data_IF_338319415056
#
_entry.id   IF_338319415056
#
_cell.length_a   1.000
_cell.length_b   1.000
_cell.length_c   1.000
_cell.angle_alpha   90.00
_cell.angle_beta   90.00
_cell.angle_gamma   90.00
#
_symmetry.space_group_name_H-M   'P 1'
#
loop_
_entity.id
_entity.type
_entity.pdbx_description
1 polymer ?
#
# COMPACT_ATOMS: atom_id res chain seq x y z
N UNK A 1 -12.28 -2.33 -22.59
CA UNK A 1 -11.67 -3.80 -22.68
C UNK A 1 -12.32 -4.53 -21.78
N UNK A 2 -12.22 -6.10 -21.89
CA UNK A 2 -12.84 -7.46 -20.88
C UNK A 2 -11.92 -7.30 -19.87
N UNK A 3 -12.38 -7.62 -18.38
CA UNK A 3 -11.31 -7.68 -17.38
C UNK A 3 -10.17 -9.48 -18.06
N UNK A 4 -9.07 -8.80 -17.82
CA UNK A 4 -8.21 -10.27 -18.38
C UNK A 4 -8.40 -11.53 -17.21
N UNK A 5 -8.63 -12.58 -18.18
CA UNK A 5 -9.14 -13.94 -17.35
C UNK A 5 -7.78 -14.08 -16.13
N UNK A 6 -6.66 -14.00 -16.64
CA UNK A 6 -5.54 -14.20 -15.10
C UNK A 6 -5.99 -13.20 -13.64
N UNK A 7 -6.87 -11.77 -13.91
CA UNK A 7 -7.42 -11.25 -12.74
C UNK A 7 -8.50 -12.07 -11.95
N UNK A 8 -8.78 -12.97 -12.52
CA UNK A 8 -10.09 -13.69 -11.75
C UNK A 8 -10.14 -15.27 -11.34
N UNK A 9 -10.14 -15.48 -10.50
CA UNK A 9 -10.00 -16.38 -9.62
C UNK A 9 -11.31 -17.20 -8.58
N UNK A 10 -12.25 -17.82 -9.27
CA UNK A 10 -13.05 -18.48 -8.79
C UNK A 10 -12.77 -19.08 -7.21
N UNK A 11 -13.43 -18.71 -6.50
CA UNK A 11 -13.04 -19.30 -4.58
C UNK A 11 -13.78 -20.39 -4.23
N UNK A 12 -15.02 -20.31 -4.86
CA UNK A 12 -16.55 -21.66 -4.61
C UNK A 12 -17.10 -21.47 -5.90
N UNK A 13 -16.92 -22.30 -6.27
CA UNK A 13 -17.18 -22.72 -7.43
C UNK A 13 -18.94 -23.61 -7.77
N UNK A 14 -19.59 -22.84 -7.81
CA UNK A 14 -21.34 -23.35 -7.50
C UNK A 14 -22.14 -22.52 -8.32
N UNK A 15 -23.30 -22.45 -8.48
CA UNK A 15 -24.12 -21.53 -9.46
C UNK A 15 -24.64 -20.32 -8.43
N UNK A 16 -24.56 -18.91 -8.98
CA UNK A 16 -25.11 -17.69 -8.27
C UNK A 16 -26.94 -18.27 -7.87
N UNK A 17 -27.01 -17.82 -6.78
CA UNK A 17 -28.39 -18.19 -5.98
C UNK A 17 -29.06 -17.78 -6.73
N UNK A 18 -30.08 -18.35 -6.97
CA UNK A 18 -31.70 -17.82 -7.74
C UNK A 18 -32.19 -16.95 -7.17
N UNK A 19 -32.94 -17.21 -6.07
CA UNK A 19 -33.00 -16.22 -5.78
C UNK A 19 -32.61 -14.68 -4.04
N UNK A 20 -31.18 -14.83 -4.79
CA UNK A 20 -30.36 -13.61 -4.24
C UNK A 20 -31.17 -12.41 -4.38
N UNK A 21 -30.99 -11.50 -3.51
CA UNK A 21 -31.42 -9.93 -3.94
C UNK A 21 -30.24 -8.92 -4.30
N UNK A 22 -29.38 -9.45 -4.26
CA UNK A 22 -27.98 -8.60 -4.69
C UNK A 22 -26.98 -9.20 -5.29
N UNK A 23 -25.81 -9.17 -5.64
CA UNK A 23 -24.62 -8.90 -5.39
C UNK A 23 -23.90 -7.96 -4.88
N UNK A 24 -23.03 -8.96 -4.17
CA UNK A 24 -21.97 -8.00 -3.05
C UNK A 24 -20.59 -8.07 -3.56
N UNK A 25 -20.24 -7.21 -3.20
CA UNK A 25 -18.71 -6.56 -3.77
C UNK A 25 -17.92 -6.09 -2.33
N UNK A 26 -17.23 -7.07 -1.83
CA UNK A 26 -15.94 -6.38 -0.85
C UNK A 26 -15.34 -5.58 -1.53
N UNK A 27 -15.63 -4.14 -0.69
CA UNK A 27 -14.44 -3.27 -1.00
C UNK A 27 -13.52 -3.54 0.24
N UNK A 28 -11.95 -3.70 -0.08
CA UNK A 28 -11.48 -3.67 1.16
C UNK A 28 -9.99 -3.15 0.34
N UNK A 29 -9.12 -3.72 -0.39
CA UNK A 29 -8.00 -3.41 -1.24
C UNK A 29 -8.09 -2.72 -2.38
N UNK A 30 -8.97 -2.23 -2.76
CA UNK A 30 -9.36 -1.54 -4.01
C UNK A 30 -10.33 -0.03 -3.75
N UNK A 31 -10.35 0.65 -2.60
CA UNK A 31 -10.76 1.73 -1.96
C UNK A 31 -11.31 2.67 -3.15
N UNK A 32 -11.88 2.83 -4.33
CA UNK A 32 -11.93 3.56 -5.52
C UNK A 32 -13.44 2.93 -6.36
N UNK A 33 -13.92 3.53 -7.11
CA UNK A 33 -14.66 3.42 -7.74
C UNK A 33 -14.63 3.57 -9.25
N UNK A 34 -13.46 3.91 -10.34
CA UNK A 34 -12.93 3.60 -11.11
C UNK A 34 -11.71 2.75 -11.31
N UNK A 35 -11.41 2.49 -12.17
CA UNK A 35 -10.32 1.59 -12.87
C UNK A 35 -10.35 0.24 -11.68
N UNK A 36 -11.42 -0.02 -11.23
CA UNK A 36 -11.66 -1.14 -10.16
C UNK A 36 -12.18 -2.73 -10.86
N UNK A 37 -11.75 -3.38 -11.30
CA UNK A 37 -11.78 -4.56 -12.38
C UNK A 37 -12.83 -5.57 -11.00
N UNK A 38 -12.69 -5.57 -9.68
CA UNK A 38 -13.55 -6.22 -9.03
C UNK A 38 -15.28 -5.74 -9.33
N UNK A 39 -15.00 -4.46 -8.97
CA UNK A 39 -16.22 -3.67 -9.01
C UNK A 39 -17.14 -3.51 -10.41
N UNK A 40 -16.11 -3.74 -11.63
CA UNK A 40 -16.59 -4.06 -13.14
C UNK A 40 -16.96 -5.57 -12.92
N UNK A 41 -16.58 -6.44 -12.94
CA UNK A 41 -16.45 -7.93 -12.66
C UNK A 41 -18.47 -7.90 -11.86
N UNK A 42 -18.29 -7.14 -10.75
CA UNK A 42 -20.06 -7.33 -9.97
C UNK A 42 -21.07 -6.99 -10.45
N UNK A 43 -20.51 -5.40 -11.48
CA UNK A 43 -21.25 -4.98 -12.18
C UNK A 43 -22.38 -5.51 -13.26
N UNK A 44 -21.46 -6.51 -14.18
CA UNK A 44 -21.21 -7.33 -14.93
C UNK A 44 -22.57 -8.57 -14.54
N UNK A 45 -22.38 -8.90 -13.31
CA UNK A 45 -22.90 -10.01 -12.83
C UNK A 45 -24.42 -9.87 -12.44
N UNK A 46 -24.29 -8.65 -11.88
CA UNK A 46 -25.55 -8.08 -11.35
C UNK A 46 -26.82 -7.80 -12.14
N UNK A 47 -25.72 -7.37 -13.47
CA UNK A 47 -26.65 -7.23 -14.78
C UNK A 47 -27.13 -8.14 -15.27
N UNK A 48 -26.20 -9.24 -15.50
CA UNK A 48 -26.74 -10.71 -15.89
C UNK A 48 -27.85 -10.68 -15.05
N UNK A 49 -27.83 -11.00 -13.51
CA UNK A 49 -29.13 -11.87 -12.45
C UNK A 49 -30.34 -11.04 -12.77
N UNK A 50 -30.03 -9.52 -12.96
CA UNK A 50 -31.17 -8.60 -12.78
C UNK A 50 -31.61 -8.09 -11.40
N UNK A 51 -30.34 -8.38 -10.40
CA UNK A 51 -30.49 -7.95 -9.17
C UNK A 51 -29.12 -6.37 -9.19
N UNK A 52 -29.29 -5.71 -8.07
CA UNK A 52 -28.60 -4.62 -7.81
C UNK A 52 -27.11 -4.70 -7.46
N UNK A 53 -26.18 -3.66 -7.33
CA UNK A 53 -24.94 -4.24 -6.57
C UNK A 53 -24.76 -3.11 -5.39
N UNK A 54 -24.60 -4.00 -4.21
CA UNK A 54 -24.25 -3.68 -2.88
C UNK A 54 -22.29 -4.09 -2.79
N UNK A 55 -21.95 -2.91 -2.91
CA UNK A 55 -20.56 -2.53 -2.35
C UNK A 55 -20.65 -2.44 -0.58
N UNK A 56 -19.68 -3.30 0.29
CA UNK A 56 -19.46 -3.22 1.28
C UNK A 56 -17.99 -3.70 2.06
N UNK A 57 -17.65 -2.55 3.23
CA UNK A 57 -16.78 -2.43 3.55
C UNK A 57 -16.94 -2.75 5.02
N UNK A 58 -15.91 -3.69 6.08
CA UNK A 58 -16.01 -3.75 7.27
C UNK A 58 -15.05 -2.51 8.34
N UNK A 59 -15.46 -1.82 8.82
CA UNK A 59 -14.09 -0.90 9.26
C UNK A 59 -13.80 -1.69 11.26
N UNK A 60 -12.99 -1.78 11.33
CA UNK A 60 -12.30 -2.57 12.70
C UNK A 60 -12.04 -1.22 13.24
N UNK A 61 -11.97 -1.11 14.82
CA UNK A 61 -11.49 0.13 15.40
C UNK A 61 -10.87 -0.56 17.35
N UNK A 62 -10.48 0.54 17.78
CA UNK A 62 -9.90 -0.20 19.11
C UNK A 62 -8.56 -0.72 18.76
N UNK A 63 -8.79 -1.94 20.34
CA UNK A 63 -8.26 -2.72 20.32
C UNK A 63 -8.39 -4.18 19.20
N UNK A 64 -9.65 -3.94 18.31
CA UNK A 64 -10.04 -4.90 17.13
C UNK A 64 -8.94 -4.12 16.10
N UNK A 65 -8.71 -2.74 16.12
CA UNK A 65 -7.94 -2.44 14.79
C UNK A 65 -7.05 -2.61 13.69
N UNK A 66 -6.95 -1.94 12.77
CA UNK A 66 -5.66 -3.28 12.08
C UNK A 66 -4.34 -2.69 13.14
N UNK A 67 -3.67 -3.73 12.82
CA UNK A 67 -2.38 -3.63 13.68
C UNK A 67 -1.33 -2.61 13.07
N UNK A 68 -0.45 -1.92 14.48
CA UNK A 68 -0.19 -0.77 14.18
C UNK A 68 -0.93 0.78 13.50
N UNK A 69 -2.31 0.73 13.09
CA UNK A 69 -2.79 1.77 12.59
C UNK A 69 -2.96 2.84 13.41
N UNK A 70 -3.25 4.16 13.18
CA UNK A 70 -3.62 5.36 14.22
C UNK A 70 -4.33 6.34 13.96
N UNK A 71 -5.01 7.38 13.93
CA UNK A 71 -5.69 8.40 13.76
C UNK A 71 -5.70 8.54 12.29
N UNK A 72 -4.34 9.14 12.33
CA UNK A 72 -3.81 9.48 11.00
C UNK A 72 -4.16 8.33 9.71
N UNK A 73 -4.08 7.12 10.05
CA UNK A 73 -4.32 6.33 8.91
C UNK A 73 -5.86 6.03 8.64
N UNK A 74 -6.75 5.59 10.23
CA UNK A 74 -8.07 5.90 9.97
C UNK A 74 -8.54 7.52 9.03
N UNK A 75 -8.14 8.64 9.20
CA UNK A 75 -8.58 10.12 8.80
C UNK A 75 -8.22 10.02 7.54
N UNK A 76 -7.24 9.11 6.53
CA UNK A 76 -6.98 8.74 5.10
C UNK A 76 -7.74 8.09 4.50
N UNK A 77 -7.91 6.93 5.39
CA UNK A 77 -8.75 6.05 4.63
C UNK A 77 -10.35 6.22 4.89
N UNK A 78 -11.34 7.14 6.24
CA UNK A 78 -12.35 7.45 6.05
C UNK A 78 -12.44 8.72 4.45
N UNK A 79 -11.51 9.62 4.20
CA UNK A 79 -11.76 10.20 3.45
C UNK A 79 -12.13 9.96 1.97
N UNK A 80 -11.30 8.49 1.78
CA UNK A 80 -11.34 7.58 1.12
C UNK A 80 -12.43 7.20 0.36
N UNK A 81 -12.99 6.79 1.81
CA UNK A 81 -14.46 5.66 1.60
C UNK A 81 -15.31 6.56 1.35
N UNK A 82 -15.42 7.94 1.94
CA UNK A 82 -16.58 8.66 1.65
C UNK A 82 -16.43 9.09 -0.06
N UNK A 83 -15.26 9.84 -0.77
CA UNK A 83 -14.83 9.82 -1.82
C UNK A 83 -15.47 8.31 -3.16
N UNK A 84 -14.97 7.30 -2.24
CA UNK A 84 -15.58 5.80 -3.10
C UNK A 84 -16.89 5.79 -3.24
N UNK A 85 -17.31 6.17 -2.10
CA UNK A 85 -19.21 6.43 -2.02
C UNK A 85 -19.70 7.38 -2.49
N UNK A 86 -19.14 8.51 -2.90
CA UNK A 86 -19.65 9.33 -3.98
C UNK A 86 -19.67 9.11 -5.28
N UNK A 87 -18.75 8.19 -5.22
CA UNK A 87 -18.21 7.42 -6.91
C UNK A 87 -19.54 6.51 -7.23
N UNK A 88 -19.57 5.12 -6.10
CA UNK A 88 -21.25 4.57 -6.29
C UNK A 88 -22.52 5.65 -6.15
N UNK A 89 -22.69 6.26 -5.66
CA UNK A 89 -23.86 6.95 -5.40
C UNK A 89 -24.47 7.59 -6.88
N UNK A 90 -23.48 8.11 -7.32
CA UNK A 90 -23.36 8.84 -9.11
C UNK A 90 -23.83 7.44 -10.08
N UNK A 91 -23.47 6.30 -10.10
CA UNK A 91 -23.40 5.05 -10.31
C UNK A 91 -24.63 4.38 -10.13
N UNK A 92 -25.22 4.73 -8.99
CA UNK A 92 -26.48 4.06 -8.87
C UNK A 92 -26.14 2.40 -7.98
N UNK A 93 -25.10 2.23 -7.54
CA UNK A 93 -24.38 1.53 -6.61
C UNK A 93 -24.64 1.39 -4.86
N UNK A 94 -25.47 0.53 -4.03
CA UNK A 94 -25.05 0.62 -2.74
C UNK A 94 -23.92 0.56 -1.91
N UNK A 95 -23.94 0.99 -1.20
CA UNK A 95 -22.68 1.00 -0.16
C UNK A 95 -22.84 0.88 1.10
N UNK A 96 -22.75 -0.13 2.21
CA UNK A 96 -22.89 -0.79 3.32
C UNK A 96 -21.60 -0.57 4.35
N UNK A 97 -21.38 -0.08 4.88
CA UNK A 97 -19.83 0.13 5.72
C UNK A 97 -20.78 -0.06 7.03
N UNK A 98 -20.27 -0.82 7.92
CA UNK A 98 -20.43 -1.39 9.41
C UNK A 98 -18.90 -1.33 10.23
N UNK A 99 -19.70 -1.67 11.84
CA UNK A 99 -18.35 -2.02 12.66
C UNK A 99 -18.29 -3.42 12.73
N UNK A 100 -17.21 -4.08 11.75
CA UNK A 100 -16.88 -5.25 11.88
C UNK A 100 -15.95 -5.71 10.82
N UNK A 101 -15.25 -6.57 10.95
CA UNK A 101 -13.97 -7.04 9.81
C UNK A 101 -14.66 -6.94 8.98
N UNK A 102 -13.64 -7.05 7.90
CA UNK A 102 -14.07 -7.96 6.52
C UNK A 102 -14.59 -8.60 6.36
N UNK A 103 -14.23 -9.75 7.10
CA UNK A 103 -14.96 -11.08 6.76
C UNK A 103 -16.72 -11.02 7.05
N UNK A 104 -16.77 -10.93 8.37
CA UNK A 104 -17.79 -10.66 9.19
C UNK A 104 -18.99 -10.32 8.49
N UNK A 105 -18.56 -8.88 7.75
CA UNK A 105 -20.00 -8.43 6.91
C UNK A 105 -19.63 -8.81 5.57
N UNK A 106 -18.66 -9.25 4.95
CA UNK A 106 -18.66 -10.14 4.00
C UNK A 106 -19.64 -11.75 4.05
N UNK A 107 -19.73 -11.94 5.13
CA UNK A 107 -20.62 -13.52 5.04
C UNK A 107 -22.09 -13.12 5.76
N UNK A 108 -21.93 -11.89 6.36
CA UNK A 108 -23.68 -11.51 6.48
C UNK A 108 -24.19 -11.29 5.35
N UNK A 109 -23.49 -10.34 4.55
CA UNK A 109 -24.43 -9.91 3.45
C UNK A 109 -24.31 -11.06 2.19
N UNK A 110 -23.51 -12.13 2.50
CA UNK A 110 -23.56 -13.27 1.43
C UNK A 110 -24.50 -14.33 1.69
N UNK A 111 -25.76 -13.93 2.69
CA UNK A 111 -26.84 -14.59 3.45
C UNK A 111 -27.70 -14.20 2.06
N UNK A 112 -27.75 -13.13 1.61
CA UNK A 112 -28.97 -12.55 1.18
C UNK A 112 -28.52 -12.64 -0.45
N UNK A 113 -27.27 -12.84 -1.13
CA UNK A 113 -26.56 -12.27 -2.22
C UNK A 113 -26.83 -13.50 -3.08
N UNK A 114 -26.69 -13.04 -4.01
CA UNK A 114 -26.84 -14.04 -5.62
C UNK A 114 -25.61 -14.83 -5.75
N UNK A 115 -24.34 -13.79 -5.71
CA UNK A 115 -23.36 -13.63 -5.30
C UNK A 115 -22.03 -12.99 -4.61
N UNK A 116 -20.95 -13.59 -4.51
CA UNK A 116 -19.59 -12.44 -3.87
C UNK A 116 -18.85 -12.25 -4.93
N UNK A 117 -18.46 -11.17 -4.74
CA UNK A 117 -16.86 -10.70 -5.42
C UNK A 117 -16.21 -10.30 -4.22
N UNK A 118 -14.95 -10.82 -4.56
CA UNK A 118 -14.30 -10.04 -3.72
C UNK A 118 -13.07 -9.43 -4.57
N UNK A 119 -12.17 -8.21 -4.17
CA UNK A 119 -10.83 -7.46 -4.32
C UNK A 119 -9.65 -8.81 -3.58
N UNK A 120 -8.43 -8.16 -3.79
CA UNK A 120 -7.29 -8.88 -3.93
C UNK A 120 -6.12 -8.11 -3.11
N UNK A 121 -6.33 -8.68 -2.02
CA UNK A 121 -4.78 -8.14 -1.22
C UNK A 121 -4.04 -9.29 -0.27
N UNK A 122 -2.80 -8.99 -0.61
CA UNK A 122 -1.73 -9.93 -0.52
C UNK A 122 -1.03 -10.60 1.09
N UNK A 123 -1.54 -9.65 2.12
CA UNK A 123 -0.88 -9.73 3.19
C UNK A 123 -1.79 -10.86 4.13
N UNK A 124 -0.77 -11.59 5.29
CA UNK A 124 -1.09 -12.62 5.62
C UNK A 124 -2.69 -12.46 6.40
N UNK A 125 -2.94 -11.12 6.86
CA UNK A 125 -4.11 -10.50 7.47
C UNK A 125 -4.95 -10.45 6.76
N UNK A 126 -4.83 -10.69 5.56
CA UNK A 126 -6.33 -10.36 4.48
C UNK A 126 -6.61 -11.63 3.84
N UNK A 127 -5.63 -12.43 3.67
CA UNK A 127 -5.89 -14.35 3.48
C UNK A 127 -6.52 -15.09 4.61
N UNK A 128 -6.11 -14.69 5.39
CA UNK A 128 -6.61 -14.81 6.79
C UNK A 128 -8.22 -14.58 6.56
N UNK A 129 -8.94 -13.19 6.44
CA UNK A 129 -10.35 -13.20 5.85
C UNK A 129 -10.66 -13.72 5.37
N UNK A 130 -9.88 -13.59 4.02
CA UNK A 130 -10.31 -14.44 2.70
C UNK A 130 -11.20 -15.93 3.08
N UNK A 131 -9.78 -16.72 4.14
CA UNK A 131 -10.00 -17.99 4.47
C UNK A 131 -11.09 -17.89 4.94
N UNK A 132 -11.45 -17.06 5.80
CA UNK A 132 -12.91 -17.19 6.81
C UNK A 132 -14.32 -17.46 6.12
N UNK A 133 -14.02 -16.07 5.03
CA UNK A 133 -14.97 -15.77 4.02
C UNK A 133 -15.20 -17.08 3.20
N UNK A 134 -14.39 -18.00 2.70
CA UNK A 134 -14.23 -18.81 1.88
C UNK A 134 -14.75 -20.39 2.73
N UNK A 135 -14.57 -20.39 3.54
CA UNK A 135 -14.77 -21.03 4.66
C UNK A 135 -16.79 -21.49 5.42
N UNK A 136 -16.88 -19.91 5.31
CA UNK A 136 -18.66 -19.76 6.06
C UNK A 136 -19.54 -19.65 4.70
N UNK A 137 -19.03 -19.19 3.73
CA UNK A 137 -19.94 -18.43 2.55
C UNK A 137 -19.95 -19.74 1.64
N UNK A 138 -21.99 -20.06 1.22
CA UNK A 138 -21.86 -21.24 0.42
C UNK A 138 -22.19 -20.80 -0.93
N UNK A 139 -22.54 -19.40 -1.47
CA UNK A 139 -22.73 -19.16 -2.61
C UNK A 139 -21.42 -19.35 -3.31
N UNK A 140 -21.65 -18.50 -4.59
CA UNK A 140 -20.52 -18.43 -5.64
C UNK A 140 -19.45 -17.72 -5.29
N UNK A 141 -18.26 -17.76 -5.08
CA UNK A 141 -17.82 -16.75 -4.34
C UNK A 141 -16.46 -16.53 -5.84
N UNK A 142 -15.87 -15.59 -6.33
CA UNK A 142 -14.96 -15.13 -6.82
C UNK A 142 -14.24 -13.56 -6.61
N UNK A 143 -13.37 -13.58 -6.77
CA UNK A 143 -11.86 -13.01 -6.20
C UNK A 143 -10.99 -11.64 -7.21
N UNK A 144 -11.07 -10.76 -7.83
CA UNK A 144 -10.64 -10.06 -8.84
C UNK A 144 -9.31 -9.10 -8.25
N UNK A 145 -8.10 -9.52 -9.26
CA UNK A 145 -7.10 -8.98 -9.35
C UNK A 145 -7.37 -7.30 -9.17
N UNK A 146 -7.05 -6.58 -8.21
CA UNK A 146 -6.88 -5.37 -8.94
C UNK A 146 -6.08 -4.10 -8.26
N UNK A 147 -5.32 -4.51 -7.70
CA UNK A 147 -4.05 -4.08 -7.01
C UNK A 147 -2.74 -3.75 -7.28
N UNK A 148 -2.55 -4.84 -8.60
CA UNK A 148 -1.37 -4.92 -9.31
C UNK A 148 -1.68 -4.90 -10.75
N UNK A 149 -0.47 -4.38 -11.56
CA UNK A 149 -0.65 -4.20 -13.00
C UNK A 149 -0.34 -5.77 -13.41
N UNK A 150 0.04 -6.87 -13.00
CA UNK A 150 0.42 -8.08 -13.60
C UNK A 150 -0.32 -8.89 -12.42
N UNK A 151 -1.35 -9.59 -12.10
CA UNK A 151 -1.35 -10.78 -10.60
C UNK A 151 -0.11 -11.38 -10.50
N UNK A 152 0.39 -11.32 -9.14
CA UNK A 152 1.30 -12.14 -8.67
C UNK A 152 1.89 -13.58 -9.48
N UNK A 153 0.90 -14.43 -9.65
CA UNK A 153 0.70 -16.03 -10.06
C UNK A 153 1.11 -15.80 -11.47
N UNK A 154 0.68 -14.89 -12.24
CA UNK A 154 0.77 -14.44 -13.62
C UNK A 154 1.95 -14.49 -14.14
N UNK A 155 2.69 -13.23 -13.26
CA UNK A 155 4.18 -12.65 -13.18
C UNK A 155 4.97 -13.36 -13.22
N UNK A 156 4.66 -14.18 -11.85
CA UNK A 156 5.98 -15.66 -11.44
C UNK A 156 4.82 -16.37 -10.67
N UNK A 157 5.49 -17.89 -11.00
CA UNK A 157 4.88 -19.03 -10.00
C UNK A 157 5.64 -19.24 -8.63
N UNK A 158 7.29 -18.55 -8.57
CA UNK A 158 7.39 -18.61 -7.54
C UNK A 158 8.59 -16.72 -6.99
N UNK A 159 8.61 -17.38 -5.52
CA UNK A 159 9.66 -16.30 -5.18
C UNK A 159 10.80 -15.60 -6.22
N UNK A 160 10.56 -14.73 -6.26
CA UNK A 160 11.88 -14.02 -6.94
C UNK A 160 13.00 -13.59 -6.02
N UNK A 161 13.89 -14.08 -6.23
CA UNK A 161 15.14 -13.37 -5.28
C UNK A 161 15.68 -11.79 -5.90
N UNK A 162 14.98 -11.37 -6.77
CA UNK A 162 15.42 -9.76 -6.97
C UNK A 162 15.05 -9.00 -8.14
N UNK A 163 14.57 -7.96 -8.44
CA UNK A 163 13.91 -6.78 -9.53
C UNK A 163 14.39 -7.71 -10.95
N UNK A 164 15.74 -8.20 -11.13
CA UNK A 164 16.46 -8.51 -12.51
C UNK A 164 15.83 -9.66 -12.91
N UNK A 165 15.59 -11.15 -12.23
CA UNK A 165 14.65 -11.62 -12.64
C UNK A 165 12.81 -11.95 -13.17
N UNK A 166 12.70 -11.02 -11.95
CA UNK A 166 10.73 -10.23 -12.25
C UNK A 166 10.84 -9.59 -13.52
N UNK A 167 11.67 -8.38 -13.39
CA UNK A 167 11.30 -7.45 -14.61
C UNK A 167 11.50 -8.10 -15.94
N UNK A 168 11.94 -8.99 -16.65
CA UNK A 168 11.85 -9.54 -18.11
C UNK A 168 10.07 -10.58 -18.48
N UNK A 169 9.66 -10.71 -17.25
CA UNK A 169 8.29 -11.47 -17.08
C UNK A 169 7.29 -10.84 -17.04
N UNK A 170 7.38 -9.16 -16.20
CA UNK A 170 6.53 -8.51 -16.21
C UNK A 170 6.34 -7.63 -18.05
N UNK A 171 7.74 -7.50 -18.32
CA UNK A 171 7.53 -6.62 -19.17
C UNK A 171 7.17 -7.46 -20.50
N UNK A 172 6.98 -8.52 -20.81
CA UNK A 172 6.75 -9.18 -21.86
C UNK A 172 4.89 -9.54 -21.75
N UNK A 173 4.55 -9.24 -20.24
CA UNK A 173 3.25 -8.76 -19.89
C UNK A 173 2.54 -7.69 -20.60
N UNK A 174 3.39 -6.29 -20.22
CA UNK A 174 3.10 -4.99 -19.78
C UNK A 174 1.90 -4.83 -21.55
N UNK A 175 2.28 -4.88 -22.44
CA UNK A 175 0.90 -4.26 -23.42
C UNK A 175 -0.43 -5.29 -22.90
N UNK A 176 -0.65 -6.92 -22.26
CA UNK A 176 -2.09 -7.14 -21.94
C UNK A 176 -2.28 -6.69 -20.83
N UNK A 177 -1.33 -6.22 -19.91
CA UNK A 177 -2.06 -5.90 -18.79
C UNK A 177 -1.87 -4.14 -18.33
N UNK A 178 -1.54 -3.45 -19.15
CA UNK A 178 -1.13 -1.97 -18.75
C UNK A 178 -2.18 -1.45 -20.18
N UNK A 179 -3.84 -2.01 -19.94
CA UNK A 179 -4.49 -1.29 -20.80
C UNK A 179 -5.66 -0.54 -19.97
N UNK A 180 -6.43 0.03 -20.71
CA UNK A 180 -7.61 0.63 -20.15
C UNK A 180 -9.09 -0.47 -19.59
N UNK A 181 -9.56 0.19 -18.50
CA UNK A 181 -10.70 -0.71 -18.07
C UNK A 181 -11.79 0.11 -18.58
N UNK A 182 -12.68 -0.58 -19.42
CA UNK A 182 -14.25 -0.13 -19.52
C UNK A 182 -14.89 -0.04 -18.04
N UNK A 183 -16.01 0.78 -17.58
CA UNK A 183 -16.84 1.20 -17.09
C UNK A 183 -18.25 0.72 -17.11
N UNK A 184 -18.67 -0.40 -17.07
CA UNK A 184 -19.82 -0.88 -17.01
C UNK A 184 -21.26 -0.14 -16.66
N UNK A 185 -22.25 -0.18 -16.88
CA UNK A 185 -23.30 0.72 -17.14
C UNK A 185 -24.39 0.02 -16.21
N UNK A 186 -24.89 0.31 -14.80
CA UNK A 186 -25.54 -0.47 -14.06
C UNK A 186 -26.47 -0.50 -15.00
N UNK A 187 -27.76 -1.51 -14.83
CA UNK A 187 -28.81 -1.51 -14.74
C UNK A 187 -30.15 -1.43 -13.89
N UNK A 188 -29.64 -2.04 -12.93
CA UNK A 188 -30.09 -2.17 -11.36
C UNK A 188 -29.90 -1.31 -10.76
N UNK A 189 -30.28 -0.15 -10.51
CA UNK A 189 -29.93 0.67 -9.67
C UNK A 189 -30.33 0.42 -8.07
N UNK A 190 -29.30 0.25 -7.06
CA UNK A 190 -29.93 -0.27 -5.67
C UNK A 190 -31.07 0.98 -5.38
N UNK A 191 -32.04 0.34 -4.69
CA UNK A 191 -33.30 0.62 -4.07
C UNK A 191 -33.21 0.75 -2.68
N UNK A 192 -34.69 0.52 -2.56
CA UNK A 192 -35.57 0.42 -0.90
C UNK A 192 -35.21 -1.11 -0.33
N UNK A 193 -35.01 -1.72 0.42
CA UNK A 193 -34.67 -2.99 0.98
C UNK A 193 -33.28 -3.25 1.05
N UNK A 194 -32.41 -2.68 0.47
CA UNK A 194 -30.77 -2.95 0.55
C UNK A 194 -30.30 -3.13 2.25
N UNK A 195 -29.19 -3.83 2.55
CA UNK A 195 -28.79 -3.61 3.61
C UNK A 195 -28.38 -2.67 4.20
N UNK A 196 -28.44 -1.99 5.61
CA UNK A 196 -28.41 -0.52 5.71
C UNK A 196 -27.00 -0.71 6.21
N UNK A 197 -26.53 0.42 5.94
CA UNK A 197 -24.98 0.75 6.48
C UNK A 197 -25.16 1.44 8.11
N UNK A 198 -24.78 0.87 8.68
CA UNK A 198 -24.48 1.38 10.24
C UNK A 198 -23.80 2.51 10.51
N UNK A 199 -22.64 3.04 9.64
CA UNK A 199 -21.89 4.18 9.68
C UNK A 199 -22.40 4.85 8.65
N UNK A 200 -22.59 5.93 9.06
CA UNK A 200 -22.41 7.10 7.61
C UNK A 200 -20.90 7.94 7.30
N UNK A 201 -20.73 7.54 6.59
CA UNK A 201 -19.29 7.72 5.96
C UNK A 201 -19.23 8.97 5.43
N UNK A 202 -20.44 10.09 4.84
CA UNK A 202 -20.68 11.50 4.57
C UNK A 202 -19.96 12.19 5.53
N UNK A 203 -19.69 12.43 6.50
CA UNK A 203 -18.64 13.23 7.43
C UNK A 203 -17.26 12.66 8.12
N UNK A 204 -16.26 12.01 6.98
CA UNK A 204 -15.46 11.20 8.01
C UNK A 204 -14.82 11.62 8.92
N UNK A 205 -14.64 12.89 9.36
CA UNK A 205 -14.24 13.32 10.86
C UNK A 205 -14.94 13.21 11.68
N UNK A 206 -16.49 12.99 11.74
CA UNK A 206 -17.19 12.92 12.84
C UNK A 206 -17.36 10.91 13.01
N UNK A 207 -17.14 10.59 11.50
CA UNK A 207 -16.43 9.04 12.11
C UNK A 207 -15.45 9.01 13.01
N UNK A 208 -14.34 9.59 12.36
CA UNK A 208 -13.21 9.41 13.31
C UNK A 208 -13.15 9.73 14.83
N UNK A 209 -13.42 11.25 14.84
CA UNK A 209 -13.80 11.41 16.26
C UNK A 209 -14.56 10.22 17.14
N UNK A 210 -15.60 9.78 17.01
CA UNK A 210 -16.60 8.51 17.17
C UNK A 210 -15.44 7.17 17.42
N UNK A 211 -14.37 7.24 16.63
CA UNK A 211 -13.29 5.83 16.82
C UNK A 211 -12.60 5.87 18.15
N UNK A 212 -12.21 4.20 18.86
CA UNK A 212 -11.09 4.39 19.80
C UNK A 212 -9.97 4.29 18.80
N UNK A 213 -9.33 5.13 18.57
CA UNK A 213 -7.22 4.91 18.32
C UNK A 213 -6.21 5.49 19.01
N UNK A 214 -5.42 5.28 18.89
CA UNK A 214 -4.02 5.41 19.18
C UNK A 214 -4.53 7.29 18.65
N UNK A 215 -3.71 8.24 19.33
CA UNK A 215 -4.68 9.95 18.62
C UNK A 215 -3.02 10.80 19.06
N UNK A 216 -1.50 9.65 19.47
CA UNK A 216 -0.50 10.49 19.47
C UNK A 216 0.11 10.54 17.90
N UNK A 217 -0.33 10.51 17.35
CA UNK A 217 0.18 10.40 15.66
C UNK A 217 -0.80 11.32 15.50
N UNK A 218 -0.51 11.76 14.86
CA UNK A 218 -2.32 13.12 14.14
C UNK A 218 -2.68 12.93 13.24
N UNK A 219 -3.73 12.67 12.18
CA UNK A 219 -4.05 13.44 10.90
C UNK A 219 -3.08 14.14 10.43
N UNK A 220 -2.57 14.35 8.87
CA UNK A 220 -1.51 15.51 8.20
C UNK A 220 -2.64 16.09 7.46
N UNK A 221 -1.98 17.36 7.14
CA UNK A 221 -2.21 18.56 6.59
C UNK A 221 -2.29 18.32 4.57
N UNK A 222 -1.19 17.98 4.70
CA UNK A 222 -0.10 17.73 3.33
C UNK A 222 -1.11 16.82 2.35
N UNK A 223 -1.65 15.86 2.89
CA UNK A 223 -2.56 14.86 2.16
C UNK A 223 -3.74 14.99 2.45
N UNK A 224 -4.80 14.61 1.81
CA UNK A 224 -6.29 14.03 1.41
C UNK A 224 -6.49 12.73 0.92
N UNK A 225 -7.37 12.09 1.49
CA UNK A 225 -7.90 11.07 1.06
C UNK A 225 -8.61 11.04 -0.64
N UNK A 226 -9.06 9.78 -1.00
CA UNK A 226 -9.69 9.67 -2.14
C UNK A 226 -9.00 9.32 -3.69
N UNK A 227 -9.61 8.83 -4.51
CA UNK A 227 -9.40 8.89 -5.70
C UNK A 227 -9.34 10.01 -6.80
N UNK A 228 -10.42 11.09 -6.71
CA UNK A 228 -10.52 12.40 -6.93
C UNK A 228 -9.29 13.12 -6.57
N UNK A 229 -8.81 12.82 -5.05
CA UNK A 229 -7.34 13.64 -5.16
C UNK A 229 -6.32 13.36 -5.37
N UNK A 230 -6.27 11.73 -5.77
CA UNK A 230 -5.33 10.85 -5.83
C UNK A 230 -4.93 11.33 -7.61
N UNK A 231 -6.24 11.47 -8.08
CA UNK A 231 -6.27 11.95 -9.63
C UNK A 231 -5.74 13.02 -9.70
N UNK A 232 -5.81 14.19 -9.22
CA UNK A 232 -6.08 15.86 -9.35
C UNK A 232 -4.52 15.86 -9.07
N UNK A 233 -3.87 15.12 -7.98
CA UNK A 233 -2.33 15.39 -7.76
C UNK A 233 -1.49 14.48 -8.85
N UNK A 234 -1.62 13.43 -8.91
CA UNK A 234 -0.88 12.29 -10.35
C UNK A 234 -1.46 13.77 -11.82
N UNK A 235 -2.60 14.06 -12.18
CA UNK A 235 -2.44 15.12 -13.20
C UNK A 235 -1.35 16.53 -13.15
N UNK A 236 -1.35 17.17 -11.92
CA UNK A 236 -0.42 18.16 -11.82
C UNK A 236 0.93 17.31 -11.92
N UNK A 237 1.17 16.34 -10.95
CA UNK A 237 2.92 15.52 -11.69
C UNK A 237 3.00 15.61 -12.94
N UNK A 238 2.04 15.07 -13.20
CA UNK A 238 2.71 14.39 -14.87
C UNK A 238 2.62 15.71 -15.77
N UNK A 239 2.19 17.24 -15.24
CA UNK A 239 2.12 18.20 -15.97
C UNK A 239 3.39 19.43 -15.88
N UNK A 240 3.86 18.69 -14.80
CA UNK A 240 5.68 19.43 -14.45
C UNK A 240 6.74 18.43 -13.70
N UNK A 241 6.33 17.70 -12.46
CA UNK A 241 7.69 17.91 -12.15
C UNK A 241 8.44 16.30 -12.24
N UNK A 242 6.76 15.69 -13.43
CA UNK A 242 7.72 14.56 -13.85
C UNK A 242 8.56 14.45 -14.47
N UNK A 243 8.88 15.50 -15.14
CA UNK A 243 9.64 16.14 -16.34
C UNK A 243 11.20 15.59 -16.14
N UNK A 244 11.55 15.67 -14.81
CA UNK A 244 12.85 15.53 -14.03
C UNK A 244 13.30 13.84 -13.83
N UNK A 245 11.96 13.39 -13.60
CA UNK A 245 11.71 12.31 -12.48
C UNK A 245 13.09 11.22 -12.58
N UNK A 246 13.64 10.47 -13.90
CA UNK A 246 14.67 9.77 -14.01
C UNK A 246 15.93 10.21 -13.40
N UNK A 247 16.49 11.71 -13.45
CA UNK A 247 17.34 11.89 -13.48
C UNK A 247 17.47 12.63 -11.85
N UNK A 248 16.26 13.16 -11.25
CA UNK A 248 16.16 13.50 -9.94
C UNK A 248 15.80 13.45 -9.11
N UNK A 249 14.91 11.79 -9.10
CA UNK A 249 14.08 11.03 -8.37
C UNK A 249 14.98 10.61 -6.77
N UNK A 250 16.63 10.53 -6.86
CA UNK A 250 17.42 10.29 -5.75
C UNK A 250 17.52 11.25 -4.87
N UNK A 251 17.31 13.03 -5.40
CA UNK A 251 17.38 14.28 -4.33
C UNK A 251 16.23 14.50 -3.78
N UNK A 252 15.85 14.40 -2.31
CA UNK A 252 14.93 14.54 -1.92
C UNK A 252 14.09 16.05 -2.28
N UNK A 253 15.11 16.94 -1.34
CA UNK A 253 14.48 18.50 -2.24
C UNK A 253 14.39 18.66 -3.36
N UNK A 254 14.78 17.58 -4.75
CA UNK A 254 14.34 17.95 -6.15
C UNK A 254 12.76 18.37 -6.20
N UNK A 255 11.75 17.19 -5.54
CA UNK A 255 10.36 17.78 -5.57
C UNK A 255 9.94 16.41 -6.39
N UNK A 256 11.25 15.41 -7.48
CA UNK A 256 10.51 14.89 -8.37
C UNK A 256 9.71 13.71 -7.73
N UNK A 257 9.55 13.18 -6.56
CA UNK A 257 8.31 12.19 -6.61
C UNK A 257 7.05 12.63 -6.38
N UNK A 258 6.45 11.59 -6.83
CA UNK A 258 4.53 11.35 -7.54
C UNK A 258 3.94 11.34 -6.09
N UNK A 259 4.64 11.71 -4.82
CA UNK A 259 3.65 10.98 -3.85
C UNK A 259 2.80 10.36 -3.55
N UNK A 260 2.44 9.23 -4.50
CA UNK A 260 1.47 8.22 -4.81
C UNK A 260 0.91 6.84 -4.14
N UNK A 261 2.18 6.97 -3.30
CA UNK A 261 2.37 5.82 -2.54
C UNK A 261 1.19 5.43 -1.40
N UNK A 262 0.64 6.56 -0.54
CA UNK A 262 -0.88 6.51 0.00
C UNK A 262 -1.51 5.82 -0.51
N UNK A 263 -2.18 6.79 -1.44
CA UNK A 263 -3.34 6.32 -2.50
C UNK A 263 -3.26 4.93 -2.80
N UNK A 264 -2.02 4.59 -3.38
CA UNK A 264 -1.39 2.99 -3.75
C UNK A 264 -1.79 1.72 -2.72
N UNK A 265 -0.94 3.03 -1.52
CA UNK A 265 -1.58 1.93 -0.42
C UNK A 265 -2.82 1.72 0.00
N UNK A 266 -3.65 2.86 -0.07
CA UNK A 266 -5.34 2.35 0.20
C UNK A 266 -6.31 2.15 -1.01
N UNK A 267 -5.43 1.96 -2.26
CA UNK A 267 -6.20 1.04 -2.92
C UNK A 267 -7.01 2.32 -3.50
N UNK A 268 -6.49 3.92 -3.10
CA UNK A 268 -7.45 4.89 -4.35
C UNK A 268 -7.13 5.43 -5.32
N UNK A 269 -5.99 4.60 -5.88
CA UNK A 269 -5.86 4.68 -7.10
C UNK A 269 -5.42 3.65 -7.80
N UNK A 270 -5.47 3.47 -9.13
CA UNK A 270 -4.71 2.05 -9.55
C UNK A 270 -3.69 2.18 -10.42
N UNK A 271 -2.68 1.40 -10.17
CA UNK A 271 -1.22 1.13 -10.83
C UNK A 271 -1.58 1.27 -12.29
N UNK A 272 -2.65 0.47 -12.70
CA UNK A 272 -2.98 0.22 -14.24
C UNK A 272 -2.99 1.42 -14.70
N UNK A 273 -3.91 2.54 -14.44
CA UNK A 273 -4.33 3.75 -13.98
C UNK A 273 -3.06 4.67 -14.40
N UNK A 274 -2.79 4.89 -13.10
CA UNK A 274 -0.68 5.37 -12.94
C UNK A 274 0.23 5.07 -14.88
N UNK A 275 0.13 3.70 -14.87
CA UNK A 275 0.96 3.05 -16.13
C UNK A 275 0.37 3.92 -17.19
N UNK A 276 -0.84 3.94 -17.43
CA UNK A 276 -1.27 4.36 -18.73
C UNK A 276 -1.36 5.43 -18.96
N UNK A 277 -1.86 6.46 -17.50
CA UNK A 277 -1.10 8.16 -17.18
C UNK A 277 -0.03 8.62 -17.89
N UNK A 278 1.26 7.81 -17.15
CA UNK A 278 3.06 7.87 -17.45
C UNK A 278 2.79 7.80 -18.49
N UNK A 279 2.36 6.38 -19.58
CA UNK A 279 2.78 6.36 -20.73
C UNK A 279 2.16 7.25 -22.02
N UNK A 280 0.91 7.92 -21.67
CA UNK A 280 0.53 8.87 -22.48
C UNK A 280 0.88 10.19 -22.04
N UNK A 281 2.11 10.38 -20.92
CA UNK A 281 2.10 11.62 -20.57
C UNK A 281 2.95 12.54 -21.57
N UNK A 282 2.92 13.61 -21.91
CA UNK A 282 4.02 14.75 -22.92
C UNK A 282 4.63 15.29 -22.13
N UNK A 283 4.95 15.03 -20.98
CA UNK A 283 6.26 16.22 -20.40
C UNK A 283 6.61 14.56 -19.84
N UNK A 284 8.21 14.47 -19.81
CA UNK A 284 9.13 13.55 -19.06
C UNK A 284 9.42 12.58 -20.71
N UNK A 285 10.67 12.46 -20.81
CA UNK A 285 11.13 11.41 -21.96
C UNK A 285 10.97 10.00 -21.62
N UNK A 286 11.68 9.35 -22.33
CA UNK A 286 11.70 7.65 -21.98
C UNK A 286 12.26 7.36 -20.82
N UNK A 287 13.68 8.25 -20.57
CA UNK A 287 14.58 7.64 -19.23
C UNK A 287 13.20 8.26 -18.01
N UNK A 288 12.43 9.01 -18.15
CA UNK A 288 11.40 9.35 -16.78
C UNK A 288 10.25 8.25 -16.61
N UNK A 289 9.79 8.16 -17.86
CA UNK A 289 8.88 7.12 -17.81
C UNK A 289 8.92 5.66 -17.57
N UNK A 290 10.26 5.44 -18.28
CA UNK A 290 11.07 3.74 -17.55
C UNK A 290 11.29 3.88 -16.21
N UNK A 291 11.90 4.70 -15.86
CA UNK A 291 12.51 4.88 -14.38
C UNK A 291 11.07 4.84 -13.86
N UNK A 292 10.09 5.51 -14.23
CA UNK A 292 8.74 5.46 -12.93
C UNK A 292 7.99 4.27 -12.82
N UNK A 293 7.80 3.63 -14.29
CA UNK A 293 7.46 2.23 -14.18
C UNK A 293 8.17 1.36 -13.63
N UNK A 294 9.64 1.33 -13.44
CA UNK A 294 9.95 0.34 -12.63
C UNK A 294 9.89 0.38 -11.34
N UNK A 295 9.87 1.94 -10.71
CA UNK A 295 9.42 1.80 -9.39
C UNK A 295 8.55 1.32 -9.26
N UNK A 296 6.83 2.39 -9.84
CA UNK A 296 5.62 1.36 -9.87
C UNK A 296 5.14 0.56 -9.75
N UNK A 297 6.33 -0.75 -11.31
CA UNK A 297 5.56 -1.76 -11.35
C UNK A 297 6.45 -2.60 -10.88
N UNK A 298 8.04 -3.11 -11.48
CA UNK A 298 8.99 -3.67 -10.71
C UNK A 298 8.96 -3.60 -9.50
N UNK A 299 9.22 -2.88 -8.67
CA UNK A 299 9.34 -3.15 -7.37
C UNK A 299 8.57 -2.77 -6.38
N UNK A 300 7.78 -2.04 -6.63
CA UNK A 300 6.27 -2.75 -5.85
C UNK A 300 5.55 -3.66 -6.20
N UNK A 301 5.59 -4.38 -7.00
CA UNK A 301 5.05 -6.19 -7.39
C UNK A 301 6.24 -7.00 -6.84
N UNK A 302 7.47 -6.68 -6.82
CA UNK A 302 8.13 -7.62 -6.45
C UNK A 302 8.17 -8.17 -4.84
N UNK A 303 7.62 -6.55 -4.05
CA UNK A 303 7.23 -6.60 -2.66
C UNK A 303 6.01 -7.21 -2.58
N UNK A 304 4.90 -7.47 -3.52
CA UNK A 304 3.79 -7.93 -3.30
C UNK A 304 4.20 -9.65 -4.26
N UNK A 305 5.12 -9.60 -4.84
CA UNK A 305 5.51 -11.36 -5.17
C UNK A 305 6.14 -11.80 -3.85
N UNK A 306 7.05 -11.52 -2.94
CA UNK A 306 7.70 -11.56 -1.61
C UNK A 306 6.83 -11.83 -0.34
N UNK A 307 5.69 -11.01 0.15
CA UNK A 307 4.73 -11.18 1.19
C UNK A 307 3.72 -12.18 0.85
N UNK A 308 3.45 -12.73 -1.19
CA UNK A 308 2.86 -13.84 -1.80
C UNK A 308 3.53 -14.99 -1.18
N UNK A 309 4.72 -15.09 -1.61
CA UNK A 309 5.17 -16.53 -1.66
C UNK A 309 5.88 -16.82 -0.04
N UNK A 310 6.45 -15.86 0.68
CA UNK A 310 7.36 -15.70 2.04
C UNK A 310 5.58 -15.95 3.31
N UNK A 311 5.88 -17.00 3.93
CA UNK A 311 5.37 -17.61 5.05
C UNK A 311 6.20 -16.86 5.86
N UNK A 312 5.22 -15.91 6.96
CA UNK A 312 6.06 -14.93 7.83
C UNK A 312 6.86 -14.10 7.58
N UNK A 313 6.60 -13.42 6.28
CA UNK A 313 7.70 -12.34 5.85
C UNK A 313 7.72 -10.85 6.82
N UNK A 314 6.59 -10.85 8.08
CA UNK A 314 6.97 -10.12 9.01
C UNK A 314 7.81 -10.31 10.44
N UNK A 315 8.37 -11.25 10.27
CA UNK A 315 9.92 -11.94 10.80
C UNK A 315 11.18 -11.64 10.80
N UNK A 316 12.13 -11.58 10.97
CA UNK A 316 13.41 -11.30 10.95
C UNK A 316 13.95 -13.03 9.97
N UNK A 317 13.39 -13.52 11.13
CA UNK A 317 13.62 -14.97 10.52
C UNK A 317 13.28 -15.85 9.13
N UNK A 318 12.04 -15.34 8.97
CA UNK A 318 11.59 -15.86 7.51
C UNK A 318 11.85 -15.00 6.16
N UNK A 319 11.84 -13.67 7.06
CA UNK A 319 12.07 -12.42 5.68
C UNK A 319 13.13 -12.09 5.19
N UNK A 320 14.38 -12.19 6.34
CA UNK A 320 15.92 -12.27 5.66
C UNK A 320 16.35 -12.99 5.31
N UNK A 321 17.03 -13.17 4.30
CA UNK A 321 17.50 -13.91 3.54
C UNK A 321 19.06 -15.21 4.30
N UNK A 322 19.07 -15.99 4.11
CA UNK A 322 19.83 -17.23 4.55
C UNK A 322 21.17 -16.25 4.92
N UNK A 323 21.50 -15.97 3.42
CA UNK A 323 23.19 -15.44 3.34
C UNK A 323 23.42 -14.37 3.98
N UNK A 324 22.60 -13.47 4.16
CA UNK A 324 22.07 -11.98 4.97
C UNK A 324 22.50 -12.09 6.93
N UNK A 325 21.14 -12.89 6.77
CA UNK A 325 21.24 -13.68 8.16
C UNK A 325 22.62 -14.28 9.39
N UNK A 326 23.29 -14.91 8.36
CA UNK A 326 24.63 -15.91 8.48
C UNK A 326 25.63 -14.55 8.62
N UNK A 327 25.82 -13.85 7.63
CA UNK A 327 27.09 -12.78 7.63
C UNK A 327 26.56 -11.44 8.72
N UNK A 328 25.28 -11.39 9.21
CA UNK A 328 24.77 -10.48 10.88
C UNK A 328 24.98 -11.28 11.52
N UNK A 329 25.06 -12.92 11.80
CA UNK A 329 25.30 -13.43 12.93
C UNK A 329 27.02 -13.42 13.18
N UNK A 330 27.63 -13.28 12.22
CA UNK A 330 29.29 -13.42 12.06
C UNK A 330 29.64 -12.36 13.14
N UNK A 331 28.49 -11.11 13.30
CA UNK A 331 29.18 -9.69 13.57
C UNK A 331 28.26 -9.40 14.93
N UNK A 332 27.91 -9.85 14.99
CA UNK A 332 26.68 -10.07 16.21
C UNK A 332 27.40 -9.38 17.62
N UNK A 333 28.84 -9.94 17.86
CA UNK A 333 29.44 -9.44 19.10
C UNK A 333 30.34 -8.30 18.64
N UNK A 334 30.33 -7.17 17.56
CA UNK A 334 30.69 -6.00 17.07
C UNK A 334 30.45 -4.97 17.94
N UNK A 335 31.39 -4.27 18.33
CA UNK A 335 30.30 -3.10 19.52
C UNK A 335 29.73 -2.10 18.41
N UNK A 336 28.80 -1.73 19.27
CA UNK A 336 28.08 -0.77 17.90
C UNK A 336 28.51 1.18 18.24
N UNK A 337 28.78 1.61 17.06
CA UNK A 337 29.45 2.76 17.44
C UNK A 337 28.67 3.67 18.64
N UNK A 338 27.01 3.45 18.04
CA UNK A 338 26.10 4.16 19.13
C UNK A 338 24.73 3.07 19.81
N UNK A 339 24.32 2.90 20.28
CA UNK A 339 22.98 2.52 20.86
C UNK A 339 21.92 3.21 21.31
N UNK A 340 20.95 3.33 20.73
CA UNK A 340 19.46 4.43 20.95
C UNK A 340 18.33 3.48 21.87
N UNK A 341 17.45 4.03 22.45
CA UNK A 341 16.29 2.92 22.62
C UNK A 341 15.27 3.30 21.69
N UNK A 342 14.16 2.65 21.15
CA UNK A 342 12.94 3.01 20.47
C UNK A 342 12.17 4.31 20.50
N UNK A 343 12.37 5.17 21.94
CA UNK A 343 11.99 6.03 22.26
C UNK A 343 12.89 7.16 21.60
N UNK A 344 13.91 6.88 21.48
CA UNK A 344 14.90 8.55 21.24
C UNK A 344 15.17 8.15 19.52
N UNK A 345 15.00 6.97 18.84
CA UNK A 345 14.78 6.98 17.68
C UNK A 345 13.54 7.16 16.94
N UNK A 346 12.78 7.26 17.65
CA UNK A 346 10.82 8.04 17.73
C UNK A 346 10.92 9.36 17.73
N UNK A 347 11.14 9.84 18.16
CA UNK A 347 11.90 11.23 18.78
C UNK A 347 12.80 12.10 17.96
N UNK A 348 13.39 11.32 16.84
CA UNK A 348 14.54 11.94 16.27
C UNK A 348 15.78 12.36 17.16
N UNK A 349 16.39 11.64 18.14
CA UNK A 349 17.16 11.88 18.92
C UNK A 349 18.27 11.31 18.94
N UNK A 350 18.89 11.59 18.08
CA UNK A 350 20.37 10.31 17.66
C UNK A 350 21.62 11.60 17.26
N UNK A 351 22.73 11.36 17.27
CA UNK A 351 23.75 12.13 16.90
C UNK A 351 24.00 12.62 15.38
N UNK A 352 22.99 12.07 14.98
CA UNK A 352 22.67 12.02 13.21
C UNK A 352 21.71 13.10 12.69
N UNK A 353 21.99 14.30 12.59
CA UNK A 353 20.96 15.49 12.40
C UNK A 353 20.41 14.59 11.12
N UNK A 354 21.02 14.46 9.84
CA UNK A 354 19.95 14.22 8.88
C UNK A 354 19.48 13.16 9.10
N UNK A 355 19.49 11.95 10.29
CA UNK A 355 18.45 10.82 10.55
C UNK A 355 17.72 11.00 11.04
N UNK A 356 18.15 12.26 11.71
CA UNK A 356 16.51 13.34 13.09
C UNK A 356 15.21 13.86 12.01
N UNK A 357 16.20 14.28 11.30
CA UNK A 357 15.60 15.12 10.22
C UNK A 357 14.82 13.98 9.04
N UNK A 358 15.17 12.84 8.40
CA UNK A 358 14.07 11.88 7.97
C UNK A 358 13.43 11.85 8.96
N UNK A 359 13.70 10.86 10.24
CA UNK A 359 12.80 10.71 11.29
C UNK A 359 11.72 11.79 11.22
N UNK A 360 11.80 13.28 11.29
CA UNK A 360 10.74 13.84 11.73
C UNK A 360 10.09 14.19 10.01
N UNK A 361 10.68 13.85 9.26
CA UNK A 361 9.55 14.17 7.46
C UNK A 361 8.57 13.11 8.02
N UNK A 362 9.27 11.85 8.38
CA UNK A 362 7.97 10.71 8.47
C UNK A 362 6.99 10.81 9.50
N UNK A 363 7.35 11.15 10.50
CA UNK A 363 6.71 11.44 11.79
C UNK A 363 5.79 12.32 11.80
N UNK A 364 5.94 14.00 11.13
CA UNK A 364 5.15 14.93 11.09
C UNK A 364 4.39 14.61 10.06
N UNK A 365 5.01 14.55 8.32
CA UNK A 365 4.04 14.26 7.65
C UNK A 365 3.43 12.93 6.70
N UNK A 366 3.64 12.10 7.49
CA UNK A 366 3.47 10.86 6.92
C UNK A 366 4.17 10.15 6.19
N UNK A 367 5.17 11.28 5.69
CA UNK A 367 5.73 10.39 4.11
C UNK A 367 7.69 10.85 4.68
N UNK A 368 8.40 10.03 4.38
CA UNK A 368 9.62 10.25 3.89
C UNK A 368 10.45 9.87 2.58
N UNK A 369 11.34 10.55 1.90
CA UNK A 369 11.60 10.57 0.56
C UNK A 369 12.56 8.92 0.33
N UNK A 370 12.30 8.10 -0.71
CA UNK A 370 12.83 6.82 -0.85
C UNK A 370 14.10 6.70 -0.75
N UNK A 371 14.60 7.61 -1.06
CA UNK A 371 16.48 7.56 -0.69
C UNK A 371 16.84 7.66 0.75
N UNK A 372 16.33 8.30 1.35
CA UNK A 372 16.17 8.31 3.04
C UNK A 372 15.71 6.90 4.16
N UNK A 373 14.47 7.06 3.38
CA UNK A 373 14.05 5.39 3.89
C UNK A 373 15.07 4.47 3.89
N UNK A 374 16.10 4.15 3.04
CA UNK A 374 17.19 3.11 3.26
C UNK A 374 17.93 3.70 4.06
N UNK A 375 18.64 5.00 4.00
CA UNK A 375 19.41 5.50 5.01
C UNK A 375 19.00 5.30 6.64
N UNK A 376 17.65 5.50 6.57
CA UNK A 376 17.54 5.69 7.92
C UNK A 376 17.39 4.40 8.76
N UNK A 377 16.72 3.25 7.76
CA UNK A 377 16.68 1.79 8.21
C UNK A 377 18.00 0.90 8.48
N UNK A 378 18.74 1.67 7.69
CA UNK A 378 20.26 1.45 7.65
C UNK A 378 20.94 1.82 8.87
N UNK A 379 20.49 2.96 9.27
CA UNK A 379 20.99 3.47 10.57
C UNK A 379 20.58 2.46 11.95
N UNK A 380 19.32 2.22 11.88
CA UNK A 380 18.41 1.63 12.77
C UNK A 380 19.33 -0.16 13.25
N UNK A 381 19.87 -0.87 11.76
CA UNK A 381 20.59 -1.82 11.82
C UNK A 381 21.75 -1.47 12.60
N UNK A 382 22.96 -0.40 12.27
CA UNK A 382 23.82 0.07 12.78
C UNK A 382 23.74 0.16 14.33
N UNK A 383 22.62 0.82 14.69
CA UNK A 383 22.58 1.48 16.60
C UNK A 383 21.63 0.68 17.03
N UNK A 384 21.08 -0.79 16.39
CA UNK A 384 20.66 -1.68 17.59
C UNK A 384 21.46 -2.95 17.84
N UNK A 385 20.96 -3.30 19.50
CA UNK A 385 22.02 -4.29 19.88
C UNK A 385 21.88 -5.41 18.95
N UNK A 386 21.18 -5.86 18.37
CA UNK A 386 20.91 -7.38 17.33
C UNK A 386 20.09 -6.69 15.64
N UNK A 387 20.25 -7.57 15.13
CA UNK A 387 19.90 -7.34 13.70
C UNK A 387 18.32 -7.31 13.95
N UNK A 388 17.61 -8.70 14.64
CA UNK A 388 16.21 -9.12 15.11
C UNK A 388 15.68 -7.53 15.50
N UNK A 389 16.26 -6.99 16.91
CA UNK A 389 15.85 -6.01 17.15
C UNK A 389 15.35 -5.01 16.41
N UNK A 390 16.38 -4.65 15.62
CA UNK A 390 16.72 -3.22 14.61
C UNK A 390 15.43 -3.62 13.59
N UNK A 391 15.41 -4.59 12.80
CA UNK A 391 14.18 -5.29 12.23
C UNK A 391 13.01 -5.05 12.51
N UNK A 392 12.55 -5.09 13.80
CA UNK A 392 11.17 -4.89 14.82
C UNK A 392 11.07 -3.55 14.97
N UNK A 393 12.58 -2.90 15.50
CA UNK A 393 11.99 -1.21 15.75
C UNK A 393 12.06 -0.43 13.80
N UNK A 394 12.51 -0.72 12.74
CA UNK A 394 12.41 -0.70 11.62
C UNK A 394 10.55 -0.63 11.46
N UNK A 395 10.10 -2.11 11.36
CA UNK A 395 9.13 -2.03 11.28
C UNK A 395 7.85 -1.13 11.98
N UNK A 396 7.98 -1.11 13.48
CA UNK A 396 6.88 -0.85 13.86
C UNK A 396 7.16 0.80 13.95
N UNK A 397 8.40 1.33 13.63
CA UNK A 397 8.65 2.63 13.76
C UNK A 397 7.71 3.15 11.73
N UNK A 398 8.01 2.24 10.79
CA UNK A 398 7.66 2.29 9.68
C UNK A 398 6.01 2.37 9.66
N UNK A 399 5.40 1.36 10.51
CA UNK A 399 3.83 1.46 10.51
C UNK A 399 3.15 2.19 11.06
N UNK A 400 4.09 2.69 12.46
CA UNK A 400 3.76 3.99 13.21
C UNK A 400 3.09 4.98 12.34
N UNK A 401 4.31 5.55 11.62
CA UNK A 401 4.48 6.59 11.07
C UNK A 401 3.86 6.71 9.57
N UNK A 402 4.30 5.97 8.89
CA UNK A 402 3.67 6.20 7.16
C UNK A 402 2.40 5.99 7.18
N UNK A 403 2.09 7.22 5.96
CA UNK A 403 0.88 6.68 4.94
C UNK A 403 0.62 5.62 4.86
N UNK A 404 1.60 5.13 4.13
CA UNK A 404 2.00 3.98 3.41
C UNK A 404 2.41 2.57 3.98
N UNK A 405 2.24 2.65 5.12
CA UNK A 405 2.84 1.79 6.15
C UNK A 405 2.10 0.72 5.84
N UNK A 406 2.72 -0.75 6.61
CA UNK A 406 1.54 -1.80 6.70
C UNK A 406 1.03 -2.60 5.19
N UNK A 407 2.50 -2.11 4.23
CA UNK A 407 1.96 -2.32 3.16
C UNK A 407 3.23 -3.87 2.57
N UNK A 408 2.70 -4.85 1.56
CA UNK A 408 4.07 -5.23 1.03
C UNK A 408 5.27 -4.64 1.13
N UNK A 409 5.25 -3.32 0.46
CA UNK A 409 6.54 -2.50 0.40
C UNK A 409 6.98 -2.19 1.77
N UNK A 410 6.42 -2.12 2.61
CA UNK A 410 6.92 -1.62 4.00
C UNK A 410 7.74 -2.96 4.49
N UNK A 411 6.66 -4.07 4.64
CA UNK A 411 7.43 -5.36 5.44
C UNK A 411 9.16 -6.21 4.27
N UNK A 412 8.69 -5.50 2.88
CA UNK A 412 10.11 -6.14 1.76
C UNK A 412 11.16 -5.44 2.08
N UNK A 413 10.42 -3.86 2.07
CA UNK A 413 11.61 -2.30 1.91
C UNK A 413 12.56 -2.73 3.85
N UNK A 414 12.28 -3.09 4.57
CA UNK A 414 12.48 -3.33 6.04
C UNK A 414 13.34 -4.50 5.48
N UNK A 415 12.99 -5.63 5.22
CA UNK A 415 14.05 -6.83 4.64
C UNK A 415 14.82 -6.37 4.07
N UNK A 416 14.61 -5.62 3.27
CA UNK A 416 15.92 -5.40 2.24
C UNK A 416 16.83 -4.70 2.78
N UNK A 417 16.73 -3.90 4.12
CA UNK A 417 17.72 -3.15 4.72
C UNK A 417 18.41 -4.26 5.29
N UNK A 418 18.40 -5.64 5.46
CA UNK A 418 18.81 -7.01 6.14
C UNK A 418 19.16 -7.43 5.14
N UNK A 419 19.48 -7.50 3.80
CA UNK A 419 19.77 -7.86 2.65
C UNK A 419 18.88 -8.71 1.77
N UNK A 420 18.02 -8.69 1.80
CA UNK A 420 16.28 -9.29 1.24
C UNK A 420 16.33 -8.22 -0.77
N UNK A 421 16.72 -8.69 -1.57
CA UNK A 421 16.42 -8.52 -2.92
C UNK A 421 17.58 -7.84 -3.16
N UNK A 422 18.54 -7.90 -2.34
CA UNK A 422 20.41 -7.45 -2.74
C UNK A 422 20.86 -8.32 -2.83
N UNK A 423 22.42 -8.08 -3.27
CA UNK A 423 23.70 -8.51 -3.06
C UNK A 423 25.01 -8.58 -1.47
N UNK A 424 25.29 -9.52 -1.70
CA UNK A 424 26.65 -8.93 -0.95
C UNK A 424 27.55 -7.88 -0.69
N UNK A 425 28.13 -7.29 -0.43
CA UNK A 425 28.99 -6.55 -0.72
C UNK A 425 30.00 -6.61 0.80
N UNK A 426 31.45 -5.40 0.27
CA UNK A 426 32.21 -5.48 1.38
C UNK A 426 32.27 -5.37 2.68
N UNK A 427 32.92 -6.61 3.43
CA UNK A 427 32.80 -6.96 4.37
C UNK A 427 32.95 -5.97 5.22
N UNK A 428 31.85 -5.39 6.42
CA UNK A 428 32.16 -4.32 7.58
C UNK A 428 31.95 -4.38 8.92
N UNK A 429 32.58 -4.09 9.67
CA UNK A 429 31.46 -4.07 11.20
C UNK A 429 30.18 -4.29 11.74
N UNK A 430 29.71 -4.71 12.30
CA UNK A 430 28.00 -4.71 12.72
C UNK A 430 27.19 -5.51 11.34
N UNK A 431 27.76 -4.80 10.35
CA UNK A 431 26.78 -5.15 8.84
C UNK A 431 27.57 -6.95 8.22
N UNK A 432 28.53 -7.19 8.02
CA UNK A 432 28.87 -8.54 7.62
C UNK A 432 29.22 -7.53 6.06
N UNK A 433 28.75 -8.71 5.07
CA UNK A 433 28.33 -8.27 3.98
C UNK A 433 26.78 -7.95 3.36
N UNK A 434 26.06 -7.63 4.69
CA UNK A 434 24.97 -6.53 4.39
C UNK A 434 25.37 -5.04 3.66
N UNK A 435 24.54 -4.35 2.49
CA UNK A 435 25.06 -3.13 2.38
C UNK A 435 24.99 -2.02 3.01
N UNK A 436 26.21 -1.48 3.24
CA UNK A 436 26.08 -0.35 4.55
C UNK A 436 25.62 0.82 4.02
N UNK A 437 25.18 1.70 4.34
CA UNK A 437 25.03 3.26 3.92
C UNK A 437 26.22 4.31 5.03
N UNK A 438 26.78 4.75 4.33
CA UNK A 438 27.59 5.92 5.16
C UNK A 438 27.22 6.87 4.79
N UNK A 439 27.70 8.35 5.63
CA UNK A 439 27.47 9.90 5.19
C UNK A 439 27.68 10.02 3.96
N UNK A 440 28.09 9.16 3.56
CA UNK A 440 28.39 9.96 1.81
C UNK A 440 27.60 9.12 0.52
N UNK A 441 26.59 8.37 1.34
CA UNK A 441 24.75 8.78 0.63
C UNK A 441 24.44 10.14 0.86
N UNK A 442 24.46 11.41 1.67
CA UNK A 442 24.20 12.28 1.88
C UNK A 442 24.67 13.40 1.31
N UNK A 443 25.72 13.03 0.48
CA UNK A 443 26.77 13.87 -0.66
C UNK A 443 26.28 13.79 -1.90
N UNK A 444 24.84 12.83 -2.24
CA UNK A 444 24.59 12.61 -3.55
C UNK A 444 23.25 14.00 -3.81
N UNK A 445 23.62 14.56 -3.19
CA UNK A 445 21.64 15.95 -2.63
C UNK A 445 22.38 16.80 -2.00
N UNK A 446 21.62 17.59 -2.16
CA UNK A 446 21.86 18.70 -1.11
C UNK A 446 21.30 18.57 0.17
N UNK A 447 21.81 18.21 1.23
CA UNK A 447 21.57 17.68 2.44
C UNK A 447 21.12 19.50 3.17
N UNK A 448 21.44 20.00 2.91
CA UNK A 448 21.25 21.37 3.67
C UNK A 448 19.86 21.51 3.18
N UNK A 449 19.32 21.69 2.09
CA UNK A 449 18.41 22.14 1.25
C UNK A 449 17.36 21.01 2.13
N UNK A 450 17.54 19.39 2.39
CA UNK A 450 17.06 18.77 2.99
C UNK A 450 16.37 18.95 4.14
N UNK A 451 16.90 19.53 4.88
CA UNK A 451 16.97 19.94 6.21
C UNK A 451 16.03 21.30 6.09
N UNK A 452 16.59 22.49 5.67
CA UNK A 452 15.39 23.32 5.69
C UNK A 452 13.98 23.03 4.87
N UNK A 453 14.07 22.15 3.83
CA UNK A 453 12.62 21.50 3.18
C UNK A 453 12.13 20.65 4.41
N UNK A 454 12.16 20.22 5.02
CA UNK A 454 12.06 19.22 6.24
C UNK A 454 11.32 20.29 7.32
N UNK A 455 12.38 20.80 7.83
CA UNK A 455 11.71 21.99 8.59
C UNK A 455 10.00 23.18 8.52
N UNK A 456 10.70 23.26 6.99
CA UNK A 456 9.22 24.20 6.41
C UNK A 456 8.02 22.78 6.15
N UNK A 457 7.78 21.90 5.95
CA UNK A 457 6.87 20.69 6.29
C UNK A 457 6.59 20.47 7.44
N UNK A 458 7.38 20.53 8.33
CA UNK A 458 6.88 20.22 9.62
C UNK A 458 6.26 21.41 10.50
N UNK A 459 6.78 22.84 9.84
CA UNK A 459 5.91 23.94 10.36
C UNK A 459 4.32 24.07 9.45
N UNK A 460 5.00 23.57 8.17
CA UNK A 460 3.51 23.69 7.86
C UNK A 460 2.22 22.35 8.21
N UNK A 461 2.32 21.34 8.76
CA UNK A 461 1.45 20.11 9.76
C UNK A 461 1.58 21.17 10.93
N UNK A 462 1.90 22.07 11.13
CA UNK A 462 1.62 22.76 12.15
C UNK A 462 2.79 22.45 13.56
N UNK A 463 3.69 22.05 13.56
CA UNK A 463 4.72 21.37 14.81
C UNK A 463 5.60 22.70 14.54
N UNK A 464 6.02 23.50 15.62
CA UNK A 464 6.93 24.22 15.41
C UNK A 464 8.21 23.80 15.64
N UNK A 465 9.41 24.21 15.32
CA UNK A 465 10.63 23.65 14.63
C UNK A 465 11.56 23.85 15.95
#
# INVERSE_FOLDING_TARGET
MTIQAGRIRVLNDVEPRADGAYVVYLLQQANRAHFNPALEYAVAEANRLGVPVVACFGLLDGANGFPEANARHYAFLLQGLADARAGFDRRGIGFCLRKASPAEIAIDLARDAALLVLDRGYLAIQKRWYGEIVAAVKTRIVQVEGDVVVPVEVASTKHEYAARTLRPKLNRLFDDYIVGLSERTVKHRAGRGLPKAEIDIADPDAVLAGMTLDRDVPPVKRFTGGETEARRRLKAYLAGPFATYGAERNKPEAGAASHMSPYLHFGQISPVEIALAVRAARTGGDDDKTAYLEELIVRRELAMNHVHYTKGYESYADAVPEWARKTLAEHADDPRPHTYTEAELAAGETHDVHWNAAQAEMRETGYMHNHLRMYWGKKILDWSPSPEEGFRRTLRLNNRYFLDGRDANSFTNVAWVYGLHDRPWARRKVFGTVRYQSENSLKKFDAKAYLKTVAELCAAEGVKA
#
